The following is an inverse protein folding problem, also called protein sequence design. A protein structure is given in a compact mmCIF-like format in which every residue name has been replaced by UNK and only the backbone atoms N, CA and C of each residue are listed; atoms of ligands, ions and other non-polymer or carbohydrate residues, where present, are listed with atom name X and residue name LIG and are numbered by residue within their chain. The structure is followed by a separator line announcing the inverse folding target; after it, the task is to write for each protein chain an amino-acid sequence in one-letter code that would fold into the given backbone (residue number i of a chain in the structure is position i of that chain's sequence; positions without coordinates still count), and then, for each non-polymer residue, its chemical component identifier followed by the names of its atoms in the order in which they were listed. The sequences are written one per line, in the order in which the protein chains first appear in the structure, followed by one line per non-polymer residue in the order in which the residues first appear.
data_IF_489804208325
#
_entry.id   IF_489804208325
#
_cell.length_a   1.000
_cell.length_b   1.000
_cell.length_c   1.000
_cell.angle_alpha   90.00
_cell.angle_beta   90.00
_cell.angle_gamma   90.00
#
_symmetry.space_group_name_H-M   'P 1'
#
loop_
_entity.id
_entity.type
_entity.pdbx_description
1 polymer ?
#
# COMPACT_ATOMS: atom_id res chain seq x y z
N UNK A 1 11.98 13.73 3.63
CA UNK A 1 11.90 12.68 4.39
C UNK A 1 12.70 12.27 5.33
N UNK A 2 12.82 11.65 6.50
CA UNK A 2 13.61 11.61 7.42
C UNK A 2 14.89 10.31 7.04
N UNK A 3 15.61 11.07 6.93
CA UNK A 3 17.38 11.02 6.93
C UNK A 3 17.44 9.32 8.12
N UNK A 4 17.93 8.60 7.69
CA UNK A 4 18.53 7.31 8.65
C UNK A 4 17.21 6.50 9.27
N UNK A 5 16.47 6.57 8.79
CA UNK A 5 15.07 5.63 9.20
C UNK A 5 15.38 4.14 8.89
N UNK A 6 16.07 4.02 7.78
CA UNK A 6 16.07 2.87 7.18
C UNK A 6 17.01 1.80 8.43
N UNK A 7 18.54 2.61 8.20
CA UNK A 7 19.72 2.17 9.51
C UNK A 7 18.89 2.16 10.99
N UNK A 8 18.25 3.11 11.40
CA UNK A 8 17.58 2.88 12.65
C UNK A 8 16.45 1.96 13.31
N UNK A 9 15.65 1.67 11.94
CA UNK A 9 14.56 0.35 11.66
C UNK A 9 15.35 -0.51 11.91
N UNK A 10 16.34 -0.97 11.11
CA UNK A 10 16.96 -2.33 10.75
C UNK A 10 17.45 -2.86 12.17
N UNK A 11 18.19 -1.74 12.95
CA UNK A 11 18.87 -2.08 14.11
C UNK A 11 18.09 -2.55 15.27
N UNK A 12 17.02 -1.23 15.39
CA UNK A 12 15.76 -1.41 16.46
C UNK A 12 14.90 -3.27 16.09
N UNK A 13 14.95 -3.43 14.95
CA UNK A 13 14.10 -4.80 14.81
C UNK A 13 15.06 -5.73 15.08
N UNK A 14 16.26 -5.98 14.08
CA UNK A 14 17.16 -6.93 14.62
C UNK A 14 17.59 -7.11 16.17
N UNK A 15 17.41 -6.12 17.00
CA UNK A 15 17.48 -6.50 18.72
C UNK A 15 16.02 -7.42 18.86
N UNK A 16 14.87 -6.70 18.44
CA UNK A 16 14.03 -7.60 19.29
C UNK A 16 13.48 -8.98 18.00
N UNK A 17 13.40 -9.22 16.78
CA UNK A 17 13.73 -10.57 16.27
C UNK A 17 14.52 -11.81 17.02
N UNK A 18 14.07 -12.90 16.80
CA UNK A 18 14.83 -14.22 16.96
C UNK A 18 15.99 -14.17 15.97
N UNK A 19 17.13 -15.28 16.40
CA UNK A 19 18.42 -14.64 15.56
C UNK A 19 18.75 -15.14 14.41
N UNK A 20 17.64 -16.30 13.88
CA UNK A 20 17.15 -17.10 12.89
C UNK A 20 16.57 -16.26 12.02
N UNK A 21 15.70 -15.15 12.44
CA UNK A 21 15.16 -14.07 11.19
C UNK A 21 15.75 -12.92 10.52
N UNK A 22 15.91 -13.44 8.83
CA UNK A 22 16.36 -12.34 8.50
C UNK A 22 15.61 -10.87 8.38
N UNK A 23 15.73 -10.21 8.35
CA UNK A 23 14.96 -8.70 8.15
C UNK A 23 15.63 -7.66 6.84
N UNK A 24 14.96 -7.21 6.46
CA UNK A 24 15.24 -6.69 5.25
C UNK A 24 14.32 -5.41 5.63
N UNK A 25 14.86 -3.70 5.66
CA UNK A 25 13.83 -2.73 5.67
C UNK A 25 14.17 -2.35 3.97
N UNK A 26 13.14 -1.76 3.07
CA UNK A 26 12.95 -1.02 2.18
C UNK A 26 12.62 -0.04 1.89
N UNK A 27 13.48 1.22 1.87
CA UNK A 27 13.19 2.76 2.15
C UNK A 27 13.54 3.26 1.10
N UNK A 28 13.25 3.19 -0.03
CA UNK A 28 13.34 3.84 -1.57
C UNK A 28 13.21 5.46 -1.45
N UNK A 29 14.08 6.15 -1.84
CA UNK A 29 13.97 7.71 -2.15
C UNK A 29 12.71 8.42 -2.55
N UNK A 30 12.43 7.67 -3.64
CA UNK A 30 10.88 8.20 -3.81
C UNK A 30 9.79 7.67 -3.21
N UNK A 31 9.90 7.22 -2.24
CA UNK A 31 8.48 6.68 -1.77
C UNK A 31 7.31 7.39 -1.13
N UNK A 32 7.35 9.15 -1.55
CA UNK A 32 6.64 9.87 -1.22
C UNK A 32 5.23 9.55 -2.41
N UNK A 33 5.87 8.74 -3.56
CA UNK A 33 5.11 9.02 -4.33
C UNK A 33 4.36 7.69 -4.77
N UNK A 34 5.53 6.59 -3.63
CA UNK A 34 4.72 4.82 -4.09
C UNK A 34 3.58 4.76 -3.85
N UNK A 35 2.26 5.65 -2.85
CA UNK A 35 1.19 5.23 -2.50
C UNK A 35 0.23 6.12 -4.14
N UNK A 36 0.78 6.83 -4.68
CA UNK A 36 0.28 7.09 -5.92
C UNK A 36 0.55 6.47 -7.27
N UNK A 37 1.88 5.41 -7.34
CA UNK A 37 2.33 4.87 -8.23
C UNK A 37 1.64 3.26 -8.09
N UNK A 38 1.43 2.70 -7.06
CA UNK A 38 0.62 1.90 -6.67
C UNK A 38 -0.64 1.99 -7.05
N UNK A 39 -1.50 3.42 -6.53
CA UNK A 39 -3.12 3.39 -7.19
C UNK A 39 -2.82 3.72 -8.54
N UNK A 40 -2.17 3.66 -9.32
CA UNK A 40 -1.77 4.02 -10.81
C UNK A 40 -1.54 2.68 -11.34
N UNK A 41 -1.23 1.98 -10.83
CA UNK A 41 -0.72 0.17 -11.13
C UNK A 41 -2.28 -0.53 -11.20
N UNK A 42 -2.82 0.01 -9.54
CA UNK A 42 -3.98 -0.90 -9.50
C UNK A 42 -5.14 -0.70 -10.64
N UNK A 43 -5.38 0.81 -10.84
CA UNK A 43 -6.40 1.13 -11.64
C UNK A 43 -6.23 0.77 -13.03
N UNK A 44 -5.09 0.50 -13.63
CA UNK A 44 -5.06 0.31 -14.58
C UNK A 44 -4.78 -1.32 -14.88
N UNK A 45 -4.96 -1.95 -13.81
CA UNK A 45 -5.36 -3.54 -14.08
C UNK A 45 -6.57 -4.02 -14.68
N UNK A 46 -6.95 -5.20 -15.46
CA UNK A 46 -8.05 -5.19 -15.98
C UNK A 46 -8.96 -5.99 -15.38
N UNK A 47 -8.17 -6.85 -13.97
CA UNK A 47 -9.56 -7.15 -13.41
C UNK A 47 -9.46 -6.39 -12.08
N UNK A 48 -8.78 -5.22 -11.90
CA UNK A 48 -9.46 -4.36 -11.46
C UNK A 48 -10.77 -3.42 -12.20
N UNK A 49 -11.06 -3.47 -12.86
CA UNK A 49 -12.12 -2.27 -13.90
C UNK A 49 -13.46 -3.36 -13.55
N UNK A 50 -13.59 -4.90 -12.86
CA UNK A 50 -14.50 -5.27 -12.53
C UNK A 50 -14.68 -4.86 -11.13
N UNK A 51 -13.85 -4.34 -10.67
CA UNK A 51 -14.20 -3.91 -8.93
C UNK A 51 -14.65 -2.25 -9.22
N UNK A 52 -15.09 -1.94 -10.05
CA UNK A 52 -15.34 -0.65 -10.39
C UNK A 52 -16.44 -0.13 -10.04
N UNK A 53 -17.01 0.41 -8.88
CA UNK A 53 -18.45 1.34 -9.07
C UNK A 53 -18.75 2.07 -10.41
N UNK A 54 -19.58 1.38 -10.99
CA UNK A 54 -20.18 2.09 -11.49
C UNK A 54 -21.42 3.56 -10.80
N UNK A 55 -21.66 4.22 -11.96
CA UNK A 55 -22.81 5.66 -11.73
C UNK A 55 -23.85 5.04 -10.78
N UNK A 56 -24.53 4.17 -12.20
CA UNK A 56 -25.95 3.15 -11.87
C UNK A 56 -25.92 2.46 -10.66
N UNK A 57 -25.10 1.73 -9.99
CA UNK A 57 -24.48 0.87 -9.37
C UNK A 57 -24.71 1.62 -7.99
N UNK A 58 -23.85 2.61 -7.89
CA UNK A 58 -24.01 3.72 -6.59
C UNK A 58 -24.86 4.53 -6.57
N UNK A 59 -26.26 4.75 -7.42
CA UNK A 59 -27.56 5.46 -7.26
C UNK A 59 -28.34 4.43 -6.96
N UNK A 60 -28.33 3.11 -7.27
CA UNK A 60 -29.27 2.28 -6.94
C UNK A 60 -29.00 1.52 -4.99
N UNK A 61 -27.68 1.54 -4.95
CA UNK A 61 -27.43 1.08 -3.60
C UNK A 61 -26.95 2.01 -2.49
N UNK A 62 -26.23 3.11 -3.48
CA UNK A 62 -25.95 4.25 -2.35
C UNK A 62 -24.96 4.36 -1.92
N UNK A 63 -24.68 4.90 -0.93
CA UNK A 63 -22.55 4.96 -0.24
C UNK A 63 -22.18 3.78 0.17
N UNK A 64 -22.99 2.55 0.51
CA UNK A 64 -22.77 1.74 1.14
C UNK A 64 -21.90 0.27 0.67
N UNK A 65 -22.20 1.27 -0.90
CA UNK A 65 -21.12 -0.13 -1.45
C UNK A 65 -19.55 0.21 -1.60
N UNK A 66 -19.27 1.46 -1.15
CA UNK A 66 -17.96 1.82 -1.17
C UNK A 66 -17.19 1.23 -0.38
N UNK A 67 -17.28 0.06 0.78
CA UNK A 67 -16.84 -0.75 1.72
C UNK A 67 -16.95 -1.91 1.43
N UNK A 68 -17.99 -2.29 0.62
CA UNK A 68 -18.36 -3.60 0.49
C UNK A 68 -17.94 -4.39 -0.10
N UNK A 69 -16.99 -3.44 -1.35
CA UNK A 69 -16.97 -4.49 -2.95
C UNK A 69 -15.69 -4.78 -3.15
#
# INVERSE_FOLDING_TARGET
MLHGIEERMLKEMSTLAPPTTQINIIARPERKYLTWIGGSILASLAVFQQRWITKSEYFEAGPFLVGHR
#
